data_IF_946684520442
#
_entry.id   IF_946684520442
#
_cell.length_a   1.000
_cell.length_b   1.000
_cell.length_c   1.000
_cell.angle_alpha   90.00
_cell.angle_beta   90.00
_cell.angle_gamma   90.00
#
_symmetry.space_group_name_H-M   'P 1'
#
loop_
_entity.id
_entity.type
_entity.pdbx_description
1 polymer ?
#
# COMPACT_ATOMS: atom_id res chain seq x y z
N UNK A 1 22.78 -12.91 -42.67
CA UNK A 1 23.11 -11.92 -41.66
C UNK A 1 21.95 -11.87 -40.65
N UNK A 2 22.56 -12.66 -39.30
CA UNK A 2 21.81 -12.93 -38.58
C UNK A 2 21.87 -12.12 -37.57
N UNK A 3 20.83 -11.19 -36.74
CA UNK A 3 20.77 -10.05 -35.86
C UNK A 3 20.88 -11.06 -34.73
N UNK A 4 22.12 -10.63 -33.71
CA UNK A 4 22.14 -11.04 -32.64
C UNK A 4 21.27 -10.11 -31.66
N UNK A 5 20.05 -10.60 -31.07
CA UNK A 5 19.12 -10.04 -30.35
C UNK A 5 20.21 -10.20 -28.91
N UNK A 6 20.94 -9.10 -28.98
CA UNK A 6 21.44 -8.86 -27.42
C UNK A 6 19.97 -9.22 -26.45
N UNK A 7 19.67 -10.34 -25.86
CA UNK A 7 18.49 -9.77 -24.49
C UNK A 7 18.76 -8.75 -23.59
N UNK A 8 18.20 -8.57 -23.49
CA UNK A 8 17.96 -6.82 -21.98
C UNK A 8 18.27 -7.89 -21.15
N UNK A 9 18.64 -7.07 -19.92
CA UNK A 9 19.40 -8.07 -18.77
C UNK A 9 18.15 -7.15 -17.59
N UNK A 10 17.31 -8.18 -16.77
CA UNK A 10 16.39 -8.00 -16.03
C UNK A 10 16.37 -6.93 -15.10
N UNK A 11 15.44 -6.22 -15.55
CA UNK A 11 15.18 -4.76 -14.29
C UNK A 11 14.73 -5.00 -12.84
N UNK A 12 15.48 -5.42 -11.85
CA UNK A 12 14.92 -5.94 -10.41
C UNK A 12 14.19 -4.71 -9.67
N UNK A 13 14.80 -3.25 -10.13
CA UNK A 13 14.05 -2.50 -9.05
C UNK A 13 12.48 -2.47 -9.53
N UNK A 14 12.34 -2.10 -11.05
CA UNK A 14 10.89 -2.39 -12.09
C UNK A 14 10.13 -3.10 -11.23
N UNK A 15 10.85 -4.58 -11.39
CA UNK A 15 10.10 -6.14 -10.75
C UNK A 15 9.88 -5.72 -9.42
N UNK A 16 10.59 -5.35 -8.28
CA UNK A 16 10.24 -4.74 -7.03
C UNK A 16 8.84 -4.04 -6.89
N UNK A 17 9.16 -2.77 -7.64
CA UNK A 17 8.17 -1.77 -7.60
C UNK A 17 6.73 -2.43 -8.25
N UNK A 18 6.50 -2.81 -8.96
CA UNK A 18 5.74 -3.39 -9.56
C UNK A 18 5.17 -4.37 -8.79
N UNK A 19 5.32 -5.28 -7.86
CA UNK A 19 5.22 -6.49 -7.24
C UNK A 19 4.65 -5.80 -5.94
N UNK A 20 5.39 -5.01 -5.50
CA UNK A 20 4.96 -3.82 -4.16
C UNK A 20 3.59 -3.67 -4.34
N UNK A 21 3.41 -2.52 -5.27
CA UNK A 21 2.29 -2.00 -6.22
C UNK A 21 1.11 -2.74 -6.38
N UNK A 22 1.08 -3.87 -6.82
CA UNK A 22 0.10 -4.75 -7.30
C UNK A 22 -0.14 -5.65 -5.47
N UNK A 23 0.72 -5.66 -5.32
CA UNK A 23 0.19 -6.59 -3.42
C UNK A 23 -0.25 -5.58 -2.75
N UNK A 24 0.20 -4.38 -2.80
CA UNK A 24 -0.61 -2.87 -1.93
C UNK A 24 -2.17 -2.82 -2.64
N UNK A 25 -2.36 -3.23 -4.19
CA UNK A 25 -3.72 -2.96 -4.60
C UNK A 25 -4.55 -4.38 -4.02
N UNK A 26 -3.94 -5.18 -4.09
CA UNK A 26 -4.76 -6.46 -3.52
C UNK A 26 -5.05 -6.08 -1.63
N UNK A 27 -4.81 -5.77 -1.30
CA UNK A 27 -4.72 -5.06 0.64
C UNK A 27 -6.10 -4.42 0.17
N UNK A 28 -6.38 -3.09 -0.27
CA UNK A 28 -7.28 -2.72 0.27
C UNK A 28 -8.98 -3.33 -0.11
N UNK A 29 -8.61 -3.85 -1.27
CA UNK A 29 -9.46 -5.04 -1.99
C UNK A 29 -9.77 -6.15 -1.53
N UNK A 30 -9.29 -7.00 -1.03
CA UNK A 30 -9.04 -8.30 0.15
C UNK A 30 -9.86 -7.31 1.18
N UNK A 31 -9.56 -6.33 2.14
CA UNK A 31 -9.74 -5.84 3.47
C UNK A 31 -11.33 -5.55 3.33
N UNK A 32 -11.44 -4.74 2.20
CA UNK A 32 -13.37 -4.45 1.89
C UNK A 32 -14.46 -6.13 1.94
N UNK A 33 -13.55 -7.36 1.28
CA UNK A 33 -13.93 -8.24 0.91
C UNK A 33 -14.13 -8.94 2.61
N UNK A 34 -12.90 -8.59 3.29
CA UNK A 34 -12.99 -9.35 4.78
C UNK A 34 -14.02 -8.74 5.44
N UNK A 35 -14.34 -6.93 5.72
CA UNK A 35 -15.30 -6.47 6.03
C UNK A 35 -16.28 -7.24 5.72
N UNK A 36 -16.50 -7.28 4.50
CA UNK A 36 -18.07 -7.34 4.55
C UNK A 36 -18.57 -8.58 4.59
N UNK A 37 -18.02 -9.85 4.68
CA UNK A 37 -18.21 -11.10 5.35
C UNK A 37 -17.46 -11.54 7.23
N UNK A 38 -17.54 -10.31 7.38
CA UNK A 38 -17.20 -10.63 8.79
C UNK A 38 -17.51 -10.78 9.96
N UNK A 39 -19.02 -11.02 9.81
CA UNK A 39 -20.48 -11.35 10.45
C UNK A 39 -20.73 -12.64 10.34
N UNK A 40 -19.97 -13.06 8.95
CA UNK A 40 -20.16 -14.73 8.81
C UNK A 40 -19.54 -15.30 9.37
N UNK A 41 -19.99 -16.75 9.66
CA UNK A 41 -19.19 -17.91 10.22
C UNK A 41 -18.40 -18.37 9.01
N UNK A 42 -16.97 -18.81 9.52
CA UNK A 42 -15.65 -19.19 8.78
C UNK A 42 -16.28 -19.95 7.22
N UNK A 43 -16.86 -19.17 6.16
CA UNK A 43 -17.33 -19.70 5.29
C UNK A 43 -15.95 -19.61 4.27
N UNK A 44 -16.37 -20.55 3.20
CA UNK A 44 -14.81 -20.69 2.34
C UNK A 44 -14.20 -19.28 1.76
N UNK A 45 -15.63 -18.82 1.63
CA UNK A 45 -15.11 -17.21 0.79
C UNK A 45 -14.74 -16.65 1.90
N UNK A 46 -14.82 -15.94 2.91
CA UNK A 46 -13.78 -15.58 4.16
C UNK A 46 -12.89 -15.96 3.99
N UNK A 47 -12.35 -17.14 4.40
CA UNK A 47 -11.18 -18.39 4.24
C UNK A 47 -10.13 -17.96 2.84
N UNK A 48 -10.54 -17.76 2.35
CA UNK A 48 -10.10 -17.39 0.59
C UNK A 48 -9.53 -15.52 0.81
N UNK A 49 -10.73 -14.83 1.23
CA UNK A 49 -10.15 -13.82 1.24
C UNK A 49 -9.15 -13.25 2.44
N UNK A 50 -9.53 -14.30 3.41
CA UNK A 50 -8.23 -13.68 3.84
C UNK A 50 -6.82 -14.47 4.10
N UNK A 51 -7.03 -15.62 3.59
CA UNK A 51 -5.96 -16.00 2.66
C UNK A 51 -5.04 -15.21 1.74
N UNK A 52 -6.02 -14.58 1.15
CA UNK A 52 -5.59 -13.59 -0.04
C UNK A 52 -5.09 -12.37 0.61
N UNK A 53 -5.32 -11.83 1.45
CA UNK A 53 -5.30 -10.39 2.18
C UNK A 53 -3.87 -10.67 2.92
N UNK A 54 -3.90 -12.00 3.59
CA UNK A 54 -2.71 -12.56 4.26
C UNK A 54 -1.21 -12.39 3.87
N UNK A 55 -1.70 -13.04 2.36
CA UNK A 55 -0.36 -13.03 1.67
C UNK A 55 0.01 -11.98 0.78
N UNK A 56 -1.05 -11.31 0.08
CA UNK A 56 -0.67 -9.91 0.09
C UNK A 56 0.16 -8.63 0.65
N UNK A 57 -0.30 -9.04 2.23
CA UNK A 57 0.35 -7.94 3.42
C UNK A 57 1.76 -8.70 3.24
N UNK A 58 1.89 -9.99 3.29
CA UNK A 58 3.45 -10.97 3.57
C UNK A 58 4.45 -10.20 2.68
N UNK A 59 3.41 -10.50 1.31
CA UNK A 59 4.18 -9.85 -0.13
C UNK A 59 4.80 -8.28 0.24
N UNK A 60 3.77 -7.44 0.29
CA UNK A 60 3.89 -6.18 0.23
C UNK A 60 5.04 -5.42 1.54
N UNK A 61 5.14 -6.29 2.51
CA UNK A 61 5.93 -5.94 3.41
C UNK A 61 7.44 -6.46 2.95
N UNK A 62 7.64 -7.30 2.38
CA UNK A 62 8.66 -7.92 2.00
C UNK A 62 9.39 -6.76 0.51
N UNK A 63 8.53 -6.91 0.08
CA UNK A 63 9.01 -5.71 -1.37
C UNK A 63 8.94 -4.27 -0.86
N UNK A 64 8.38 -3.77 -0.05
CA UNK A 64 8.93 -2.45 0.66
C UNK A 64 9.98 -2.40 1.09
N UNK A 65 10.60 -3.61 1.88
CA UNK A 65 11.62 -3.82 2.10
C UNK A 65 12.66 -3.41 1.33
N UNK A 66 12.77 -4.61 0.29
CA UNK A 66 13.64 -4.59 -0.82
C UNK A 66 12.99 -3.39 -1.55
N UNK A 67 12.15 -2.82 -1.78
CA UNK A 67 11.65 -1.57 -2.40
C UNK A 67 12.51 -0.11 -1.67
N UNK A 68 12.78 0.18 -0.47
CA UNK A 68 13.16 1.00 0.18
C UNK A 68 14.71 0.70 -0.22
N UNK A 69 15.41 -0.63 0.01
CA UNK A 69 17.14 -0.92 0.26
C UNK A 69 17.46 -0.86 -1.04
N UNK A 70 17.02 -1.00 -2.32
CA UNK A 70 17.34 -0.52 -3.51
C UNK A 70 16.92 0.81 -3.72
N UNK A 71 16.17 1.59 -3.31
CA UNK A 71 16.42 3.16 -3.40
C UNK A 71 16.42 4.32 -2.65
N UNK A 72 17.27 3.22 -1.20
CA UNK A 72 17.96 4.20 -0.27
C UNK A 72 18.72 5.46 -0.46
N UNK A 73 20.11 6.10 -1.15
CA UNK A 73 19.89 6.96 -1.82
C UNK A 73 19.04 7.72 -2.27
N UNK A 74 17.80 7.23 -2.95
CA UNK A 74 16.78 8.00 -3.42
C UNK A 74 15.67 8.81 -1.98
N UNK A 75 15.81 7.63 -1.26
CA UNK A 75 14.38 7.70 -0.30
C UNK A 75 15.64 9.02 0.61
N UNK A 76 16.88 9.01 1.07
CA UNK A 76 17.94 10.14 1.75
C UNK A 76 17.66 11.59 0.89
N UNK A 77 17.88 11.48 -0.48
CA UNK A 77 18.02 12.91 -1.07
C UNK A 77 16.25 13.44 -0.57
N UNK A 78 15.32 12.24 -0.67
CA UNK A 78 14.23 13.36 -0.57
C UNK A 78 13.74 13.44 1.03
N UNK A 79 14.56 12.71 1.80
CA UNK A 79 14.24 13.30 3.21
C UNK A 79 15.16 14.35 3.70
N UNK A 80 16.11 14.60 3.21
CA UNK A 80 17.19 15.73 3.46
C UNK A 80 16.21 17.46 2.65
N UNK A 81 15.62 17.16 1.73
CA UNK A 81 14.99 17.85 1.23
C UNK A 81 13.93 18.05 2.27
N UNK A 82 13.23 17.36 2.97
CA UNK A 82 11.95 16.98 3.71
C UNK A 82 12.13 18.34 5.01
N UNK A 83 13.82 18.04 5.29
CA UNK A 83 13.89 18.92 6.42
C UNK A 83 13.73 20.42 6.38
N UNK A 84 13.87 20.83 4.89
CA UNK A 84 13.80 21.69 4.67
C UNK A 84 12.17 22.20 4.18
N UNK A 85 11.67 21.43 3.79
CA UNK A 85 10.49 21.51 3.39
C UNK A 85 9.46 22.06 4.91
N UNK A 86 9.39 23.28 5.22
CA UNK A 86 8.18 23.43 6.44
C UNK A 86 6.97 22.78 5.98
N UNK A 87 6.11 21.99 6.75
CA UNK A 87 4.97 21.36 6.31
C UNK A 87 3.94 23.35 6.63
N UNK A 88 3.36 23.00 5.42
CA UNK A 88 2.61 24.17 4.84
C UNK A 88 1.02 24.50 6.03
N UNK A 89 0.82 25.30 5.75
CA UNK A 89 -0.93 25.55 6.22
C UNK A 89 -2.18 25.33 5.82
N UNK A 90 -1.49 25.05 4.38
CA UNK A 90 -2.53 23.84 3.35
C UNK A 90 -2.55 22.85 4.04
N UNK A 91 -1.25 22.36 3.87
CA UNK A 91 -1.22 20.79 4.41
C UNK A 91 -1.61 20.21 5.79
N UNK A 92 -1.11 20.92 7.20
CA UNK A 92 -1.93 20.79 8.18
C UNK A 92 -3.92 20.88 7.52
N UNK A 93 -4.14 21.72 7.17
CA UNK A 93 -5.68 21.83 7.02
C UNK A 93 -6.35 20.68 6.35
N UNK A 94 -5.26 19.97 4.97
CA UNK A 94 -5.88 19.13 4.63
C UNK A 94 -5.84 17.73 5.53
N UNK A 95 -4.53 17.41 6.24
CA UNK A 95 -4.51 16.58 7.09
C UNK A 95 -5.89 16.86 8.37
N UNK A 96 -6.13 17.77 8.81
CA UNK A 96 -7.57 17.81 9.84
C UNK A 96 -8.62 17.81 9.32
N UNK A 97 -8.54 17.89 7.86
CA UNK A 97 -10.07 18.22 6.91
C UNK A 97 -10.33 16.12 7.46
N UNK A 98 -8.86 15.76 6.69
CA UNK A 98 -9.19 14.05 6.69
C UNK A 98 -9.27 13.42 7.67
N UNK A 99 -8.57 14.13 8.97
CA UNK A 99 -9.00 13.38 10.34
C UNK A 99 -10.53 13.89 10.81
N UNK A 100 -11.20 15.18 10.47
CA UNK A 100 -12.62 15.40 10.48
C UNK A 100 -13.25 14.63 9.71
N UNK A 101 -13.09 14.17 8.61
CA UNK A 101 -13.97 13.52 7.67
C UNK A 101 -14.25 12.01 8.49
N UNK A 102 -12.68 11.28 8.24
CA UNK A 102 -13.01 9.96 8.65
C UNK A 102 -13.47 9.59 10.07
N UNK A 103 -12.92 10.99 11.60
CA UNK A 103 -13.58 11.07 12.18
C UNK A 103 -15.25 11.25 12.48
N UNK A 104 -15.97 11.84 11.78
CA UNK A 104 -17.05 11.96 11.40
C UNK A 104 -18.24 10.46 10.58
N UNK A 105 -17.28 9.99 9.73
CA UNK A 105 -18.02 8.49 9.50
C UNK A 105 -17.54 7.32 10.53
N UNK A 106 -17.03 7.55 11.21
CA UNK A 106 -16.08 6.42 12.35
C UNK A 106 -17.44 6.68 13.14
N UNK A 107 -17.80 7.93 14.17
CA UNK A 107 -18.45 8.56 14.91
C UNK A 107 -20.13 8.04 14.68
N UNK A 108 -20.78 8.18 12.94
CA UNK A 108 -21.51 7.61 13.40
C UNK A 108 -21.90 6.52 13.38
N UNK A 109 -21.25 5.41 13.19
CA UNK A 109 -21.74 4.05 13.89
C UNK A 109 -22.23 3.80 15.34
N UNK A 110 -21.16 4.87 16.05
CA UNK A 110 -21.93 5.02 17.43
C UNK A 110 -23.34 5.77 17.63
N UNK A 111 -23.47 6.50 17.16
CA UNK A 111 -24.79 7.25 16.91
C UNK A 111 -26.16 6.69 16.59
N UNK A 112 -25.57 5.37 15.79
CA UNK A 112 -27.05 4.99 14.95
C UNK A 112 -27.42 3.21 16.10
N UNK A 113 -26.42 2.90 16.98
CA UNK A 113 -27.32 1.92 17.97
C UNK A 113 -28.16 2.36 19.28
#
# INVERSE_FOLDING_TARGET
MEKDIKKKPFNKRAFISIAMFTSGLCLPFSGIMNHNLQFETLSVERHFWMSVHNMAAVLFVIFAILHISYNWRALMSYAKKAKEIFISKESLAAIALVIVIVGLFASHTYHVN
#
